data_IF_876549529412
#
_entry.id   IF_876549529412
#
_cell.length_a   1.000
_cell.length_b   1.000
_cell.length_c   1.000
_cell.angle_alpha   90.00
_cell.angle_beta   90.00
_cell.angle_gamma   90.00
#
_symmetry.space_group_name_H-M   'P 1'
#
loop_
_entity.id
_entity.type
_entity.pdbx_description
1 polymer ?
#
# COMPACT_ATOMS: atom_id res chain seq x y z
N UNK A 1 -2.52 14.13 -10.60
CA UNK A 1 -1.84 13.58 -11.29
C UNK A 1 -3.17 12.10 -10.82
N UNK A 2 -3.90 11.51 -11.72
CA UNK A 2 -4.19 10.27 -11.31
C UNK A 2 -3.30 9.33 -12.31
N UNK A 3 -3.26 8.12 -11.67
CA UNK A 3 -2.75 6.84 -12.43
C UNK A 3 -3.62 5.82 -12.21
N UNK A 4 -3.56 4.63 -13.29
CA UNK A 4 -4.25 3.75 -12.98
C UNK A 4 -3.44 2.58 -12.62
N UNK A 5 -3.30 2.20 -10.70
CA UNK A 5 -2.31 1.47 -10.20
C UNK A 5 -2.22 -0.28 -10.82
N UNK A 6 -3.05 -0.57 -11.46
CA UNK A 6 -2.88 -1.82 -12.62
C UNK A 6 -1.49 -1.48 -13.61
N UNK A 7 -1.44 -0.40 -14.56
CA UNK A 7 -1.00 -0.24 -15.44
C UNK A 7 0.58 0.66 -14.92
N UNK A 8 0.44 1.56 -13.91
CA UNK A 8 1.15 2.70 -13.97
C UNK A 8 1.02 2.47 -11.54
N UNK A 9 2.07 1.70 -11.76
CA UNK A 9 2.45 1.46 -10.07
C UNK A 9 3.68 1.72 -9.75
N UNK A 10 3.78 2.40 -8.46
CA UNK A 10 4.71 2.50 -7.63
C UNK A 10 6.46 2.00 -7.98
N UNK A 11 7.23 2.08 -7.46
CA UNK A 11 8.92 1.33 -7.51
C UNK A 11 8.34 0.52 -6.11
N UNK A 12 9.26 -0.63 -6.09
CA UNK A 12 9.31 -1.47 -4.77
C UNK A 12 10.07 -0.50 -3.66
N UNK A 13 11.22 0.07 -4.13
CA UNK A 13 12.10 0.92 -3.50
C UNK A 13 10.86 2.29 -2.60
N UNK A 14 10.00 2.61 -3.04
CA UNK A 14 8.70 3.83 -2.83
C UNK A 14 8.41 3.10 -1.61
N UNK A 15 7.74 2.00 -1.80
CA UNK A 15 7.09 0.63 -1.23
C UNK A 15 7.72 0.45 0.20
N UNK A 16 9.20 -0.09 0.28
CA UNK A 16 9.85 0.10 1.26
C UNK A 16 10.06 1.41 1.99
N UNK A 17 10.42 2.60 1.77
CA UNK A 17 10.61 3.70 2.40
C UNK A 17 9.12 3.94 3.02
N UNK A 18 7.78 3.74 2.59
CA UNK A 18 6.61 3.94 3.11
C UNK A 18 5.90 2.79 4.66
N UNK A 19 6.54 1.33 3.89
CA UNK A 19 6.29 0.60 5.04
C UNK A 19 7.04 0.68 6.14
N UNK A 20 8.64 1.07 6.04
CA UNK A 20 9.59 1.64 6.66
C UNK A 20 9.20 2.83 7.68
N UNK A 21 8.45 4.26 7.46
CA UNK A 21 8.48 5.19 7.56
C UNK A 21 7.11 5.07 8.69
N UNK A 22 6.02 4.47 8.25
CA UNK A 22 4.74 4.61 8.79
C UNK A 22 4.70 3.71 10.55
N UNK A 23 3.65 4.24 11.06
CA UNK A 23 3.68 3.32 12.46
C UNK A 23 2.55 2.54 12.10
N UNK A 24 1.53 2.15 10.79
CA UNK A 24 0.69 1.57 10.90
C UNK A 24 1.29 0.18 10.33
N UNK A 25 0.71 -0.84 10.73
CA UNK A 25 0.57 -2.16 9.96
C UNK A 25 1.27 -2.29 8.83
N UNK A 26 1.36 -3.46 7.86
CA UNK A 26 1.86 -3.46 6.50
C UNK A 26 0.42 -3.63 6.03
N UNK A 27 -0.68 -4.37 6.45
CA UNK A 27 -1.76 -4.17 6.13
C UNK A 27 -2.43 -3.04 5.97
N UNK A 28 -1.90 -1.94 6.17
CA UNK A 28 -2.24 -0.67 6.09
C UNK A 28 -2.42 -0.47 4.49
N UNK A 29 -1.47 -1.03 3.83
CA UNK A 29 -1.13 -0.67 1.80
C UNK A 29 -2.27 -1.50 1.12
N UNK A 30 -2.30 -2.79 1.88
CA UNK A 30 -2.72 -3.96 1.21
C UNK A 30 -4.36 -3.82 0.94
N UNK A 31 -5.32 -4.33 0.09
CA UNK A 31 -6.56 -4.39 -0.51
C UNK A 31 -6.64 -5.59 0.53
N UNK A 32 -7.37 -5.76 2.08
CA UNK A 32 -7.52 -6.85 2.42
C UNK A 32 -8.56 -7.26 1.92
N UNK A 33 -9.68 -6.52 1.55
CA UNK A 33 -11.08 -6.71 1.32
C UNK A 33 -10.99 -7.70 -0.50
N UNK A 34 -9.47 -7.24 -0.75
CA UNK A 34 -9.81 -7.94 -2.28
C UNK A 34 -10.01 -9.67 -2.61
N UNK A 35 -10.32 -10.36 -3.65
CA UNK A 35 -10.42 -11.63 -3.65
C UNK A 35 -9.10 -12.13 -3.24
N UNK A 36 -7.79 -11.64 -4.14
CA UNK A 36 -6.40 -11.71 -4.49
C UNK A 36 -5.52 -11.69 -3.05
N UNK A 37 -6.28 -11.20 -2.05
CA UNK A 37 -5.47 -10.55 -0.59
C UNK A 37 -6.06 -12.12 -0.38
N UNK A 38 -7.27 -12.41 -0.06
CA UNK A 38 -8.16 -13.47 0.78
C UNK A 38 -7.39 -15.01 -0.11
N UNK A 39 -7.12 -15.03 -1.27
CA UNK A 39 -6.88 -16.34 -1.77
C UNK A 39 -5.22 -16.81 -2.38
N UNK A 40 -4.71 -15.55 -1.31
CA UNK A 40 -2.96 -15.86 -1.57
C UNK A 40 -2.77 -15.85 0.30
N UNK A 41 -3.83 -16.06 0.77
CA UNK A 41 -3.77 -16.50 2.43
C UNK A 41 -2.83 -15.28 2.80
N UNK A 42 -2.67 -14.06 2.32
CA UNK A 42 -1.84 -12.71 2.98
C UNK A 42 -2.16 -12.40 4.40
N UNK A 43 -3.12 -12.39 4.83
CA UNK A 43 -3.11 -12.09 6.17
C UNK A 43 -1.97 -12.82 7.30
N UNK A 44 -2.09 -14.22 6.90
CA UNK A 44 -1.16 -14.75 7.95
C UNK A 44 0.08 -14.51 7.17
N UNK A 45 0.02 -14.75 6.17
CA UNK A 45 2.14 -14.69 5.33
C UNK A 45 2.65 -13.49 5.74
N UNK A 46 1.60 -11.75 5.76
CA UNK A 46 2.25 -10.92 6.12
C UNK A 46 2.54 -10.71 7.64
N UNK A 47 2.64 -11.69 8.21
CA UNK A 47 3.25 -11.68 9.57
C UNK A 47 4.43 -12.35 9.46
N UNK A 48 4.94 -13.54 8.75
CA UNK A 48 5.83 -13.92 8.54
C UNK A 48 7.04 -13.03 7.41
N UNK A 49 6.68 -12.52 6.97
CA UNK A 49 7.24 -12.23 5.41
C UNK A 49 7.86 -10.43 6.12
N UNK A 50 9.45 -10.65 5.21
CA UNK A 50 10.09 -9.28 5.71
C UNK A 50 9.31 -7.99 5.07
N UNK A 51 9.82 -6.26 5.71
CA UNK A 51 9.49 -5.70 4.74
C UNK A 51 9.48 -5.52 2.68
N UNK A 52 10.92 -6.31 2.89
CA UNK A 52 11.00 -6.27 1.61
C UNK A 52 10.08 -6.91 0.68
N UNK A 53 10.23 -8.03 1.14
CA UNK A 53 8.97 -9.26 0.72
C UNK A 53 8.03 -8.51 0.16
N UNK A 54 7.06 -8.00 1.44
CA UNK A 54 6.09 -6.89 1.28
C UNK A 54 5.87 -5.99 0.62
N UNK A 55 6.70 -5.12 0.50
CA UNK A 55 6.83 -4.13 -0.47
C UNK A 55 7.27 -5.04 -2.09
N UNK A 56 7.84 -6.32 -2.41
CA UNK A 56 7.83 -6.44 -3.79
C UNK A 56 6.31 -7.11 -3.69
N UNK A 57 5.25 -7.47 -3.36
CA UNK A 57 3.96 -8.23 -3.27
C UNK A 57 3.53 -6.66 -3.72
N UNK A 58 3.71 -5.43 -3.77
CA UNK A 58 2.90 -4.20 -3.36
C UNK A 58 3.62 -4.02 -5.20
N UNK A 59 4.51 -3.96 -5.22
CA UNK A 59 5.16 -3.52 -6.41
C UNK A 59 5.14 -4.69 -7.33
N UNK A 60 4.04 -5.16 -7.11
CA UNK A 60 4.49 -7.09 -8.57
C UNK A 60 3.00 -6.76 -8.83
N UNK A 61 2.17 -6.90 -7.95
CA UNK A 61 0.75 -6.39 -8.19
C UNK A 61 -0.11 -5.46 -7.45
N UNK A 62 -0.81 -4.74 -8.33
CA UNK A 62 -1.53 -3.34 -8.27
C UNK A 62 -2.77 -3.63 -7.61
N UNK A 63 -3.22 -4.88 -7.61
CA UNK A 63 -4.59 -5.20 -6.97
C UNK A 63 -4.40 -5.67 -5.98
N UNK A 64 -3.59 -5.89 -5.15
CA UNK A 64 -3.04 -5.69 -3.90
C UNK A 64 -2.85 -4.46 -3.26
N UNK A 65 -2.60 -3.46 -3.76
CA UNK A 65 -2.42 -2.20 -3.20
C UNK A 65 -4.04 -1.59 -2.43
N UNK A 66 -4.33 -1.23 -1.55
CA UNK A 66 -5.65 -0.34 -1.36
C UNK A 66 -5.51 0.78 -2.12
N UNK A 67 -7.11 1.20 -2.66
CA UNK A 67 -7.07 2.15 -3.11
C UNK A 67 -7.83 3.38 -2.35
N UNK A 68 -8.30 4.26 -2.48
CA UNK A 68 -7.38 5.33 -2.91
C UNK A 68 -5.84 5.25 -2.74
N UNK A 69 -4.59 5.93 -3.46
CA UNK A 69 -3.63 5.90 -2.59
C UNK A 69 -3.23 7.15 -3.08
N UNK A 70 -2.77 8.31 -2.32
CA UNK A 70 -2.34 9.45 -2.59
C UNK A 70 -1.00 9.59 -1.99
N UNK A 71 -0.22 10.27 -2.94
CA UNK A 71 1.30 10.47 -3.13
C UNK A 71 1.44 11.95 -2.43
N UNK A 72 2.12 12.58 -1.67
CA UNK A 72 2.89 14.05 -2.11
C UNK A 72 3.86 13.93 -2.35
N UNK A 73 4.32 15.24 -2.74
CA UNK A 73 5.87 14.90 -3.04
C UNK A 73 7.03 15.94 -2.16
N UNK A 74 6.48 15.96 -1.06
CA UNK A 74 7.06 15.69 0.33
C UNK A 74 7.44 14.10 0.59
N UNK A 75 7.26 13.04 -0.03
CA UNK A 75 7.09 11.88 0.09
C UNK A 75 5.76 11.00 1.37
N UNK A 76 4.99 12.14 1.89
CA UNK A 76 4.11 11.45 2.30
C UNK A 76 3.08 10.62 1.53
N UNK A 77 2.62 9.38 2.49
CA UNK A 77 1.59 8.45 1.76
C UNK A 77 0.42 8.37 2.67
N UNK A 78 -1.08 8.44 1.76
CA UNK A 78 -2.22 8.08 2.66
C UNK A 78 -3.09 7.31 1.77
N UNK A 79 -3.25 5.89 2.24
CA UNK A 79 -3.91 4.90 2.11
C UNK A 79 -5.71 4.52 2.16
N UNK A 80 -6.21 4.44 1.89
CA UNK A 80 -7.90 4.60 1.68
C UNK A 80 -7.75 5.88 1.56
N UNK A 81 -9.56 6.27 2.17
CA UNK A 81 -10.41 7.54 2.38
C UNK A 81 -10.68 7.11 3.82
N UNK A 82 -10.47 8.10 4.18
CA UNK A 82 -10.77 8.81 5.73
C UNK A 82 -11.15 10.40 6.18
N UNK A 83 -12.19 10.61 5.73
CA UNK A 83 -12.14 12.33 5.92
C UNK A 83 -11.56 13.28 6.32
N UNK A 84 -11.58 12.95 7.67
CA UNK A 84 -10.62 13.32 9.13
C UNK A 84 -9.12 13.49 8.40
N UNK A 85 -8.36 12.36 8.06
CA UNK A 85 -7.06 11.95 7.29
C UNK A 85 -7.14 12.95 6.43
N UNK A 86 -8.18 13.08 5.58
CA UNK A 86 -7.65 13.85 4.31
C UNK A 86 -7.85 15.22 4.41
N UNK A 87 -8.55 15.82 5.69
CA UNK A 87 -8.28 17.09 6.00
C UNK A 87 -7.11 17.62 6.29
N UNK A 88 -6.53 17.21 7.38
CA UNK A 88 -4.98 17.15 7.89
C UNK A 88 -4.21 16.74 6.28
N UNK A 89 -4.22 16.12 5.13
CA UNK A 89 -3.41 15.73 4.40
C UNK A 89 -3.69 16.51 2.97
N UNK A 90 -5.03 17.04 2.88
CA UNK A 90 -4.96 18.56 2.05
C UNK A 90 -4.39 19.67 2.42
#
# INVERSE_FOLDING_TARGET
>A
KYYEITEERPQEDLFKLWLQNTEKKATYFFNTSGNLYRTMNLKDKLNELSIEEKAKLLADNGMLIKRPLVIKDDGSVLCGFKEEKYKEFL
#
